data_IF_561302207412
#
_entry.id   IF_561302207412
#
_cell.length_a   1.000
_cell.length_b   1.000
_cell.length_c   1.000
_cell.angle_alpha   90.00
_cell.angle_beta   90.00
_cell.angle_gamma   90.00
#
_symmetry.space_group_name_H-M   'P 1'
#
loop_
_entity.id
_entity.type
_entity.pdbx_description
1 polymer ?
#
# COMPACT_ATOMS: atom_id res chain seq x y z
N UNK A 1 -6.72 -22.02 -7.15
CA UNK A 1 -6.45 -21.75 -6.46
C UNK A 1 -6.53 -20.50 -6.18
N UNK A 2 -7.87 -19.95 -5.04
CA UNK A 2 -7.96 -18.53 -4.84
C UNK A 2 -6.85 -17.76 -3.99
N UNK A 3 -6.32 -17.04 -4.55
CA UNK A 3 -5.43 -16.14 -4.36
C UNK A 3 -6.31 -14.39 -3.52
N UNK A 4 -5.08 -14.24 -2.35
CA UNK A 4 -6.05 -13.00 -1.31
C UNK A 4 -4.93 -12.39 -1.42
N UNK A 5 -5.44 -11.20 -1.82
CA UNK A 5 -4.64 -9.71 -1.74
C UNK A 5 -4.97 -8.79 -0.70
N UNK A 6 -3.41 -8.27 0.15
CA UNK A 6 -4.05 -7.26 0.78
C UNK A 6 -2.59 -5.97 0.24
N UNK A 7 -3.41 -4.36 0.55
CA UNK A 7 -2.33 -3.53 0.24
C UNK A 7 -2.47 -3.06 1.85
N UNK A 8 -1.36 -2.88 1.81
CA UNK A 8 -0.79 -1.53 2.97
C UNK A 8 -0.49 -0.47 2.85
N UNK A 9 -0.88 0.54 3.32
CA UNK A 9 -0.76 1.87 2.86
C UNK A 9 1.18 2.26 3.92
N UNK A 10 1.98 3.13 3.28
CA UNK A 10 3.26 3.54 4.31
C UNK A 10 3.21 5.03 4.09
N UNK A 11 3.68 5.24 5.18
CA UNK A 11 4.20 6.91 5.71
C UNK A 11 5.51 6.80 5.11
N UNK A 12 6.12 7.81 4.11
CA UNK A 12 7.05 7.49 4.06
C UNK A 12 7.57 8.82 3.62
N UNK A 13 8.83 9.70 4.55
CA UNK A 13 9.83 11.16 4.37
C UNK A 13 11.33 10.46 4.47
N UNK A 14 11.70 11.07 2.96
CA UNK A 14 13.32 10.78 3.60
C UNK A 14 13.66 11.61 4.38
N UNK A 15 12.74 12.89 4.55
CA UNK A 15 13.93 13.93 5.25
C UNK A 15 13.83 13.68 6.73
N UNK A 16 12.76 12.43 6.87
CA UNK A 16 12.97 11.88 8.80
C UNK A 16 13.00 11.31 8.88
N UNK A 17 13.49 10.17 7.90
CA UNK A 17 14.30 8.85 7.97
C UNK A 17 12.54 7.97 8.29
N UNK A 18 11.86 8.59 7.96
CA UNK A 18 10.24 7.78 8.21
C UNK A 18 9.89 6.80 7.50
N UNK A 19 9.85 5.46 7.71
CA UNK A 19 8.99 4.50 7.02
C UNK A 19 8.21 3.78 8.09
N UNK A 20 6.54 3.97 7.98
CA UNK A 20 5.84 3.65 9.03
C UNK A 20 4.90 3.15 8.45
N UNK A 21 4.15 1.36 8.71
CA UNK A 21 3.32 1.23 8.18
C UNK A 21 1.72 1.72 8.45
N UNK A 22 0.81 2.02 8.00
CA UNK A 22 -0.27 3.11 8.46
C UNK A 22 -1.19 1.92 8.43
N UNK A 23 -1.89 1.34 7.74
CA UNK A 23 -2.91 0.83 7.46
C UNK A 23 -3.22 -0.66 6.29
N UNK A 24 -3.56 -1.32 6.35
CA UNK A 24 -3.86 -2.46 5.46
C UNK A 24 -5.07 -2.67 5.24
N UNK A 25 -5.61 -2.91 3.85
CA UNK A 25 -7.12 -3.10 3.46
C UNK A 25 -6.84 -4.40 2.33
N UNK A 26 -7.70 -5.41 2.93
CA UNK A 26 -7.82 -6.30 2.12
C UNK A 26 -8.73 -5.99 0.42
N UNK A 27 -7.87 -7.05 -0.59
CA UNK A 27 -8.21 -5.80 -1.94
C UNK A 27 -9.37 -7.22 -2.74
N UNK A 28 -10.19 -6.69 -2.79
CA UNK A 28 -11.41 -7.54 -3.60
C UNK A 28 -10.21 -8.29 -5.09
N UNK A 29 -10.38 -9.61 -5.16
CA UNK A 29 -9.95 -9.96 -6.67
C UNK A 29 -10.66 -9.50 -7.48
N UNK A 30 -11.76 -9.86 -7.63
CA UNK A 30 -13.07 -9.36 -8.42
C UNK A 30 -13.47 -8.24 -8.97
N UNK A 31 -12.73 -7.26 -8.36
CA UNK A 31 -12.22 -5.61 -8.92
C UNK A 31 -11.35 -5.21 -9.17
N UNK A 32 -10.80 -3.76 -10.03
CA UNK A 32 -9.51 -3.82 -10.27
C UNK A 32 -8.43 -3.28 -9.23
N UNK A 33 -7.27 -4.30 -8.85
CA UNK A 33 -6.47 -4.03 -7.73
C UNK A 33 -5.86 -2.60 -8.13
N UNK A 34 -5.40 -1.92 -8.76
CA UNK A 34 -4.76 -0.77 -9.16
C UNK A 34 -5.81 0.83 -8.90
N UNK A 35 -7.03 0.55 -9.11
CA UNK A 35 -7.76 1.37 -8.89
C UNK A 35 -8.16 1.65 -7.54
N UNK A 36 -8.57 0.33 -6.55
CA UNK A 36 -8.48 0.05 -5.52
C UNK A 36 -6.96 0.72 -4.58
N UNK A 37 -5.87 0.21 -5.07
CA UNK A 37 -4.64 0.67 -4.75
C UNK A 37 -4.29 2.18 -4.58
N UNK A 38 -5.24 2.41 -5.34
CA UNK A 38 -4.97 4.10 -5.75
C UNK A 38 -5.89 4.90 -5.33
N UNK A 39 -7.44 4.18 -4.43
CA UNK A 39 -8.42 5.05 -3.66
C UNK A 39 -7.84 4.72 -2.26
N UNK A 40 -7.02 4.11 -1.69
CA UNK A 40 -6.48 3.52 -0.22
C UNK A 40 -5.20 4.84 -0.31
N UNK A 41 -4.27 4.92 -1.34
CA UNK A 41 -3.72 5.64 -1.42
C UNK A 41 -3.73 7.20 -0.88
N UNK A 42 -4.82 7.40 -1.92
CA UNK A 42 -5.49 8.88 -1.60
C UNK A 42 -5.91 9.23 -0.14
N UNK A 43 -6.89 8.26 0.45
CA UNK A 43 -7.23 7.91 1.53
C UNK A 43 -6.45 8.45 2.56
N UNK A 44 -5.50 7.49 2.29
CA UNK A 44 -4.19 7.31 4.16
C UNK A 44 -3.32 8.94 3.58
N UNK A 45 -3.53 9.48 2.22
CA UNK A 45 -2.39 10.33 2.05
C UNK A 45 -0.68 9.79 1.75
N UNK A 46 -0.88 8.53 1.20
CA UNK A 46 0.42 7.27 1.30
C UNK A 46 0.71 7.32 0.08
N UNK A 47 2.27 7.67 0.49
CA UNK A 47 3.34 8.17 -0.81
C UNK A 47 3.60 6.32 -1.20
N UNK A 48 3.35 5.37 -0.67
CA UNK A 48 3.74 3.99 -0.99
C UNK A 48 3.00 2.98 -0.68
N UNK A 49 2.37 2.51 -1.11
CA UNK A 49 1.37 1.43 -1.38
C UNK A 49 2.03 0.04 -1.65
N UNK A 50 2.10 -0.98 -0.18
CA UNK A 50 2.73 -2.19 -0.91
C UNK A 50 1.71 -3.31 -1.00
N UNK A 51 1.37 -4.11 -1.84
CA UNK A 51 0.45 -5.15 -2.44
C UNK A 51 1.15 -6.39 -2.48
N UNK A 52 0.70 -7.32 -0.89
CA UNK A 52 0.88 -8.59 -0.95
C UNK A 52 0.05 -9.52 -1.27
N UNK A 53 0.37 -10.90 -1.89
CA UNK A 53 -0.54 -11.80 -2.31
C UNK A 53 -0.14 -13.14 -1.55
N UNK A 54 -1.10 -14.03 -0.92
CA UNK A 54 -1.29 -14.98 -0.42
C UNK A 54 -2.07 -16.34 -1.00
N UNK A 55 -1.40 -17.20 -1.21
CA UNK A 55 -2.44 -18.43 -1.11
C UNK A 55 -3.73 -18.87 0.12
N UNK A 56 -3.66 -18.79 1.12
CA UNK A 56 -4.40 -18.41 2.34
C UNK A 56 -5.00 -17.33 2.65
N UNK A 57 -6.52 -17.42 2.57
CA UNK A 57 -6.96 -16.74 3.57
C UNK A 57 -6.57 -16.11 5.16
N UNK A 58 -6.20 -17.06 6.03
CA UNK A 58 -5.39 -16.52 7.12
C UNK A 58 -3.96 -15.60 6.72
N UNK A 59 -3.52 -15.05 5.64
CA UNK A 59 -2.54 -14.56 5.35
C UNK A 59 -1.01 -15.01 6.23
N UNK A 60 -1.20 -16.31 6.41
CA UNK A 60 0.44 -16.81 7.19
C UNK A 60 1.70 -16.49 6.30
N UNK A 61 1.10 -16.76 5.56
CA UNK A 61 2.32 -16.75 4.00
C UNK A 61 2.08 -15.46 3.11
N UNK A 62 3.09 -14.54 3.03
CA UNK A 62 2.36 -13.38 1.91
C UNK A 62 3.70 -13.06 1.20
N UNK A 63 3.79 -12.85 0.00
CA UNK A 63 5.00 -12.28 -0.71
C UNK A 63 4.35 -10.55 -1.38
N UNK A 64 5.24 -10.11 -1.05
CA UNK A 64 4.90 -8.63 -2.04
C UNK A 64 4.69 -9.12 -3.39
N UNK A 65 3.54 -8.51 -3.87
CA UNK A 65 3.42 -9.02 -5.02
C UNK A 65 3.61 -7.68 -6.15
N UNK A 66 3.43 -6.33 -5.61
CA UNK A 66 3.62 -5.10 -6.56
C UNK A 66 3.61 -4.25 -5.23
N UNK A 67 4.58 -3.06 -6.18
CA UNK A 67 4.44 -1.90 -4.92
C UNK A 67 3.93 -0.71 -5.69
N UNK A 68 3.39 0.30 -5.18
CA UNK A 68 2.69 1.50 -6.28
C UNK A 68 3.62 2.86 -5.21
N UNK A 69 4.63 3.59 -6.03
CA UNK A 69 4.25 4.53 -5.54
C UNK A 69 4.13 5.66 -6.17
N UNK A 70 3.23 6.73 -5.25
CA UNK A 70 2.81 7.90 -5.21
C UNK A 70 3.57 9.48 -4.95
N UNK A 71 4.26 9.80 -5.80
CA UNK A 71 4.85 11.14 -5.66
C UNK A 71 4.03 11.87 -5.08
N UNK A 72 2.66 12.04 -5.26
CA UNK A 72 1.51 13.23 -5.78
C UNK A 72 1.32 13.17 -3.65
N UNK A 73 2.00 11.96 -2.95
CA UNK A 73 1.59 12.16 -1.39
C UNK A 73 2.82 12.12 -0.39
N UNK A 74 3.73 12.19 -1.42
CA UNK A 74 5.31 12.41 -0.90
C UNK A 74 5.09 13.52 -0.36
N UNK A 75 5.76 13.20 1.15
CA UNK A 75 5.86 14.39 2.25
C UNK A 75 6.78 15.72 1.38
N UNK A 76 5.98 16.57 0.82
CA UNK A 76 6.52 17.92 0.01
C UNK A 76 6.99 18.77 1.51
N UNK A 77 7.94 18.01 2.25
CA UNK A 77 8.90 19.11 3.34
C UNK A 77 9.80 20.38 2.53
N UNK A 78 8.78 21.17 1.70
CA UNK A 78 9.48 22.12 1.68
C UNK A 78 9.84 23.03 2.81
N UNK A 79 11.28 22.63 3.19
CA UNK A 79 11.71 23.47 4.15
C UNK A 79 11.23 24.92 4.35
N UNK A 80 11.07 25.01 5.68
CA UNK A 80 11.04 26.66 5.69
C UNK A 80 11.64 27.08 7.17
#
# INVERSE_FOLDING_TARGET
MAKYYIAVTYDVCEYEDLYIDMNEYRLDSAEDLDQQVKEFAKLDVAPLVKVYESNTSDYKEFWLYKEYMFKEYECSCNGK
#
